data_IF_197754881013
#
_entry.id   IF_197754881013
#
_cell.length_a   1.000
_cell.length_b   1.000
_cell.length_c   1.000
_cell.angle_alpha   90.00
_cell.angle_beta   90.00
_cell.angle_gamma   90.00
#
_symmetry.space_group_name_H-M   'P 1'
#
loop_
_entity.id
_entity.type
_entity.pdbx_description
1 polymer ?
#
# COMPACT_ATOMS: atom_id res chain seq x y z
N UNK A 1 -16.34 -7.39 2.66
CA UNK A 1 -14.94 -7.86 3.06
C UNK A 1 -13.61 -6.98 3.30
N UNK A 2 -13.01 -7.45 4.62
CA UNK A 2 -11.72 -6.38 4.86
C UNK A 2 -10.74 -7.10 4.32
N UNK A 3 -9.52 -6.24 4.09
CA UNK A 3 -8.02 -6.43 3.94
C UNK A 3 -7.77 -7.30 4.85
N UNK A 4 -7.23 -8.36 5.28
CA UNK A 4 -7.22 -9.48 6.71
C UNK A 4 -5.56 -9.33 6.58
N UNK A 5 -5.22 -9.37 7.97
CA UNK A 5 -3.84 -9.15 8.45
C UNK A 5 -3.72 -10.34 9.83
N UNK A 6 -2.66 -10.91 9.92
CA UNK A 6 -2.07 -11.80 11.05
C UNK A 6 -1.83 -10.98 12.25
N UNK A 7 -2.29 -11.25 13.62
CA UNK A 7 -2.06 -10.71 14.72
C UNK A 7 -0.48 -10.32 14.68
N UNK A 8 0.45 -11.02 14.50
CA UNK A 8 1.94 -11.11 14.48
C UNK A 8 2.79 -10.87 13.36
N UNK A 9 1.97 -9.72 12.09
CA UNK A 9 2.58 -9.38 11.47
C UNK A 9 3.09 -8.23 11.48
N UNK A 10 4.27 -7.47 10.98
CA UNK A 10 5.07 -6.58 11.60
C UNK A 10 5.29 -5.21 10.76
N UNK A 11 3.80 -5.30 9.71
CA UNK A 11 3.45 -4.40 9.39
C UNK A 11 4.39 -3.28 8.56
N UNK A 12 5.16 -4.27 8.07
CA UNK A 12 6.42 -3.61 6.93
C UNK A 12 6.17 -4.19 5.49
N UNK A 13 6.63 -3.62 4.67
CA UNK A 13 7.66 -3.58 3.31
C UNK A 13 8.90 -3.78 3.29
N UNK A 14 9.45 -4.55 2.11
CA UNK A 14 10.42 -3.91 1.81
C UNK A 14 10.84 -2.67 1.80
N UNK A 15 12.00 -2.53 2.61
CA UNK A 15 12.63 -1.23 3.16
C UNK A 15 12.94 -0.32 1.79
N UNK A 16 12.54 1.05 1.29
CA UNK A 16 12.72 2.06 0.46
C UNK A 16 13.88 2.63 0.39
N UNK A 17 14.95 2.44 1.04
CA UNK A 17 16.35 2.35 0.66
C UNK A 17 16.92 1.33 0.31
N UNK A 18 16.62 -0.10 0.76
CA UNK A 18 17.28 -1.06 0.02
C UNK A 18 17.86 -0.96 -1.27
N UNK A 19 18.93 -2.10 -1.55
CA UNK A 19 19.88 -2.22 -3.09
C UNK A 19 18.80 -2.63 -4.19
N UNK A 20 17.42 -2.78 -3.73
CA UNK A 20 16.61 -3.18 -4.88
C UNK A 20 16.01 -1.96 -5.75
N UNK A 21 15.40 -2.41 -7.07
CA UNK A 21 15.32 -1.31 -8.52
C UNK A 21 14.31 -0.71 -7.69
N UNK A 22 14.26 0.64 -8.02
CA UNK A 22 12.82 1.54 -8.05
C UNK A 22 11.81 0.59 -8.69
N UNK A 23 11.68 0.53 -10.30
CA UNK A 23 10.70 -0.56 -10.25
C UNK A 23 10.29 -1.73 -9.26
N UNK A 24 10.37 -2.21 -8.69
CA UNK A 24 9.98 -3.09 -7.99
C UNK A 24 9.43 -2.37 -6.61
N UNK A 25 9.90 -1.61 -5.65
CA UNK A 25 9.25 -0.34 -4.55
C UNK A 25 8.07 -0.02 -4.64
N UNK A 26 8.19 0.77 -6.30
CA UNK A 26 6.91 1.20 -7.04
C UNK A 26 5.52 0.13 -7.48
N UNK A 27 6.02 -0.94 -8.02
CA UNK A 27 5.48 -2.41 -7.87
C UNK A 27 4.81 -2.71 -6.50
N UNK A 28 5.53 -2.96 -5.45
CA UNK A 28 4.89 -3.20 -4.17
C UNK A 28 3.31 -2.24 -4.24
N UNK A 29 3.70 -0.64 -4.19
CA UNK A 29 2.51 -0.01 -3.43
C UNK A 29 1.58 -0.36 -4.42
N UNK A 30 1.19 -0.44 -6.04
CA UNK A 30 0.65 -0.93 -6.93
C UNK A 30 0.20 -2.09 -6.75
N UNK A 31 0.38 -3.20 -6.73
CA UNK A 31 -0.22 -4.10 -6.44
C UNK A 31 -1.02 -4.87 -4.85
N UNK A 32 -0.26 -3.50 -3.89
CA UNK A 32 -1.37 -3.84 -2.50
C UNK A 32 -2.28 -2.51 -2.78
N UNK A 33 -2.00 -1.54 -3.23
CA UNK A 33 -3.38 -1.13 -3.68
C UNK A 33 -3.93 -1.83 -4.35
N UNK A 34 -4.30 -2.31 -5.30
CA UNK A 34 -4.88 -3.04 -6.55
C UNK A 34 -5.80 -4.28 -5.78
N UNK A 35 -5.09 -4.68 -4.84
CA UNK A 35 -5.41 -5.62 -3.91
C UNK A 35 -6.64 -4.92 -3.26
N UNK A 36 -6.42 -4.07 -2.38
CA UNK A 36 -7.21 -3.16 -1.27
C UNK A 36 -8.76 -3.44 -2.34
N UNK A 37 -8.23 -2.57 -3.75
CA UNK A 37 -9.60 -2.41 -4.52
C UNK A 37 -10.35 -3.11 -4.52
N UNK A 38 -9.57 -4.05 -5.46
CA UNK A 38 -10.52 -5.53 -5.63
C UNK A 38 -10.98 -6.69 -4.85
N UNK A 39 -10.67 -6.45 -3.36
CA UNK A 39 -11.17 -7.49 -2.64
C UNK A 39 -12.50 -6.49 -1.80
N UNK A 40 -12.28 -5.33 -1.53
CA UNK A 40 -12.74 -4.58 -0.56
C UNK A 40 -14.22 -4.18 -1.00
N UNK A 41 -15.27 -4.62 -0.36
CA UNK A 41 -16.79 -4.76 -0.71
C UNK A 41 -17.53 -2.97 -0.74
N UNK A 42 -17.00 -2.40 0.31
CA UNK A 42 -17.57 -0.96 0.74
C UNK A 42 -16.16 -0.19 0.77
N UNK A 43 -16.34 1.38 -0.04
CA UNK A 43 -15.74 1.92 0.08
C UNK A 43 -14.89 3.21 1.48
N UNK A 44 -15.82 2.54 2.44
CA UNK A 44 -15.58 3.15 3.72
C UNK A 44 -14.40 2.09 4.25
N UNK A 45 -14.56 0.86 4.47
CA UNK A 45 -13.66 0.16 4.63
C UNK A 45 -11.78 -0.21 4.07
N UNK A 46 -12.29 0.12 2.54
CA UNK A 46 -11.52 0.74 1.51
C UNK A 46 -10.37 1.60 1.83
N UNK A 47 -11.05 2.80 2.29
CA UNK A 47 -10.81 3.85 2.82
C UNK A 47 -9.90 3.53 4.33
N UNK A 48 -10.29 2.51 4.83
CA UNK A 48 -9.70 2.57 6.15
C UNK A 48 -8.52 1.78 5.67
N UNK A 49 -8.83 0.47 4.95
CA UNK A 49 -7.71 -0.24 4.63
C UNK A 49 -6.42 0.37 3.59
N UNK A 50 -6.67 1.67 3.13
CA UNK A 50 -5.81 1.95 2.45
C UNK A 50 -4.75 3.14 3.12
N UNK A 51 -5.75 3.71 4.57
CA UNK A 51 -4.88 4.71 5.18
C UNK A 51 -4.09 3.72 6.04
N UNK A 52 -4.62 2.00 6.27
CA UNK A 52 -3.82 1.50 7.24
C UNK A 52 -2.45 1.05 5.84
N UNK A 53 -2.20 0.92 4.87
CA UNK A 53 -1.26 0.26 3.59
C UNK A 53 -0.76 1.86 3.74
N UNK A 54 -1.08 3.01 4.15
CA UNK A 54 -0.43 4.72 3.86
C UNK A 54 0.90 4.48 5.06
N UNK A 55 0.18 4.04 5.79
CA UNK A 55 0.97 4.00 7.41
C UNK A 55 2.21 3.28 7.13
N UNK A 56 1.99 1.84 6.67
CA UNK A 56 3.15 0.52 6.64
C UNK A 56 3.89 0.99 5.27
N UNK A 57 3.58 1.78 4.67
CA UNK A 57 4.23 2.30 3.48
C UNK A 57 5.32 3.43 4.31
N UNK A 58 4.83 4.16 4.88
CA UNK A 58 5.94 5.27 5.99
C UNK A 58 6.70 4.54 6.91
N UNK A 59 6.26 3.49 7.47
CA UNK A 59 6.78 2.57 8.36
C UNK A 59 8.11 2.12 7.88
N UNK A 60 8.28 1.65 6.34
CA UNK A 60 9.37 1.48 5.03
C UNK A 60 9.80 2.23 4.62
N UNK A 61 9.75 3.22 5.08
CA UNK A 61 10.93 4.74 4.70
C UNK A 61 10.53 5.11 3.23
N UNK A 62 8.93 4.76 2.71
CA UNK A 62 8.53 4.95 1.15
C UNK A 62 7.69 6.67 1.25
N UNK A 63 8.59 7.55 0.52
CA UNK A 63 8.16 8.68 0.16
C UNK A 63 7.11 8.85 0.24
N UNK A 64 6.25 9.91 1.10
CA UNK A 64 4.35 9.62 1.15
C UNK A 64 4.29 10.81 -0.05
N UNK A 65 4.91 11.05 -0.85
CA UNK A 65 4.27 12.05 -2.10
C UNK A 65 4.42 11.33 -3.16
N UNK A 66 5.35 9.94 -3.11
CA UNK A 66 5.34 9.01 -3.83
C UNK A 66 4.35 7.62 -3.36
N UNK A 67 4.03 7.49 -2.77
CA UNK A 67 2.31 6.31 -2.41
C UNK A 67 1.38 7.07 -2.60
N UNK A 68 1.39 8.69 -2.37
CA UNK A 68 0.15 9.30 -2.87
C UNK A 68 -0.35 9.03 -4.33
N UNK A 69 1.04 9.93 -5.22
CA UNK A 69 0.80 9.90 -6.31
C UNK A 69 0.55 8.85 -7.00
N UNK A 70 0.98 7.33 -6.54
CA UNK A 70 0.53 6.33 -6.92
C UNK A 70 -0.79 5.63 -6.47
N UNK A 71 -1.48 5.82 -5.41
CA UNK A 71 -2.41 5.30 -5.19
C UNK A 71 -3.42 5.89 -5.63
N UNK A 72 -3.27 7.02 -5.97
CA UNK A 72 -3.68 8.26 -6.83
C UNK A 72 -4.09 8.06 -8.40
N UNK A 73 -3.38 7.16 -9.22
CA UNK A 73 -2.77 6.99 -10.17
C UNK A 73 -3.74 5.66 -10.56
N UNK A 74 -3.89 4.63 -9.31
CA UNK A 74 -4.64 3.58 -9.55
C UNK A 74 -5.64 3.96 -9.47
N UNK A 75 -6.34 5.04 -8.99
CA UNK A 75 -7.77 5.31 -9.57
C UNK A 75 -8.96 6.10 -10.09
N UNK A 76 -7.44 6.73 -11.29
CA UNK A 76 -7.93 7.30 -12.32
C UNK A 76 -7.95 6.14 -13.56
N UNK A 77 -7.42 5.49 -13.59
CA UNK A 77 -7.43 3.82 -14.29
C UNK A 77 -8.43 3.31 -14.05
#
# INVERSE_FOLDING_TARGET
>A
IKWFRKPTASDRFLNFHSSHHHSIKLNIIKNMTERIINTTRNKEQQEIDLNLLRKMFIKSDYPKELIEKTIQKMFKN
#
